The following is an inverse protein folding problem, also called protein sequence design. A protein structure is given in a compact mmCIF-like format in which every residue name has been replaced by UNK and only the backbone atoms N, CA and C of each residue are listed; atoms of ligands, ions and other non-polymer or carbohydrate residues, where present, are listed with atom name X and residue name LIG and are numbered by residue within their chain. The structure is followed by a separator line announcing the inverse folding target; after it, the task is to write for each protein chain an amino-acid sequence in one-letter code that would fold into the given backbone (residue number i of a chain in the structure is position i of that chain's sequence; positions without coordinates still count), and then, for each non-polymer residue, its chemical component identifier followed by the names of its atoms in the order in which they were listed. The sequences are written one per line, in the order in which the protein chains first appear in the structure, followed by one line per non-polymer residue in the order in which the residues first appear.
data_IF_739871518398
#
_entry.id   IF_739871518398
#
_cell.length_a   1.000
_cell.length_b   1.000
_cell.length_c   1.000
_cell.angle_alpha   90.00
_cell.angle_beta   90.00
_cell.angle_gamma   90.00
#
_symmetry.space_group_name_H-M   'P 1'
#
loop_
_entity.id
_entity.type
_entity.pdbx_description
1 polymer ?
#
# COMPACT_ATOMS: atom_id res chain seq x y z
N UNK A 1 39.57 27.33 37.90
CA UNK A 1 39.43 27.09 39.27
C UNK A 1 38.72 28.37 39.99
N UNK A 2 37.20 27.38 40.54
CA UNK A 2 36.61 28.33 41.34
C UNK A 2 36.29 29.57 41.85
N UNK A 3 35.01 30.15 40.85
CA UNK A 3 33.83 31.21 41.79
C UNK A 3 32.77 30.06 42.63
N UNK A 4 32.77 31.08 43.40
CA UNK A 4 32.58 30.77 44.91
C UNK A 4 30.95 31.02 44.98
N UNK A 5 30.02 30.36 45.67
CA UNK A 5 28.83 30.33 46.08
C UNK A 5 28.08 31.40 46.99
N UNK A 6 26.36 32.20 46.23
CA UNK A 6 25.64 32.24 47.09
C UNK A 6 24.49 31.73 46.81
N UNK A 7 23.21 31.24 47.49
CA UNK A 7 22.20 30.54 47.52
C UNK A 7 20.61 31.65 47.61
N UNK A 8 19.97 31.34 46.54
CA UNK A 8 18.49 31.97 46.84
C UNK A 8 17.52 30.90 47.30
N UNK A 9 17.11 30.78 48.31
CA UNK A 9 15.67 30.32 48.90
C UNK A 9 14.53 29.53 48.04
N UNK A 10 14.17 28.49 48.87
CA UNK A 10 13.13 27.83 48.54
C UNK A 10 11.59 28.80 49.39
N UNK A 11 10.35 28.37 47.80
CA UNK A 11 8.88 28.52 48.47
C UNK A 11 8.64 27.53 48.22
N UNK A 12 7.86 27.07 49.71
CA UNK A 12 6.81 25.59 49.10
C UNK A 12 5.05 26.72 49.25
N UNK A 13 4.54 26.32 48.66
CA UNK A 13 2.81 26.15 48.72
C UNK A 13 2.35 25.93 47.64
N UNK A 14 0.71 25.11 47.53
CA UNK A 14 0.24 23.57 48.46
C UNK A 14 -0.02 22.58 47.57
N UNK A 15 0.07 21.25 47.59
CA UNK A 15 -0.87 20.39 47.74
C UNK A 15 -2.12 20.64 47.41
N UNK A 16 -2.74 20.73 46.34
CA UNK A 16 -3.73 20.23 46.18
C UNK A 16 -4.26 18.68 45.90
N UNK A 17 -4.76 18.04 47.13
CA UNK A 17 -5.11 16.52 47.35
C UNK A 17 -6.87 16.75 45.89
N UNK A 18 -7.33 16.25 44.68
CA UNK A 18 -8.55 15.94 44.67
C UNK A 18 -8.62 14.87 43.87
N UNK A 19 -8.94 13.60 44.81
CA UNK A 19 -9.65 12.30 44.20
C UNK A 19 -10.67 12.34 43.44
N UNK A 20 -10.66 12.19 41.95
CA UNK A 20 -11.75 11.69 41.09
C UNK A 20 -11.17 10.48 40.73
N UNK A 21 -11.78 9.41 41.30
CA UNK A 21 -11.78 8.15 40.13
C UNK A 21 -12.83 8.01 39.36
N UNK A 22 -12.95 8.14 38.38
CA UNK A 22 -13.39 8.01 37.07
C UNK A 22 -13.07 6.63 36.56
N UNK A 23 -13.81 5.26 36.51
CA UNK A 23 -13.62 4.42 35.57
C UNK A 23 -14.22 4.21 34.12
N UNK A 24 -13.46 4.49 32.99
CA UNK A 24 -14.17 4.47 31.99
C UNK A 24 -15.00 2.88 31.90
N UNK A 25 -15.98 2.97 31.73
CA UNK A 25 -16.70 1.58 31.79
C UNK A 25 -16.72 1.91 30.18
N UNK A 26 -16.54 0.96 29.13
CA UNK A 26 -17.27 0.83 27.75
C UNK A 26 -18.24 0.02 27.80
N UNK A 27 -19.50 0.38 27.99
CA UNK A 27 -20.83 0.07 27.09
C UNK A 27 -20.92 0.29 25.47
N UNK A 28 -20.89 -1.06 24.83
CA UNK A 28 -20.89 -1.11 23.51
C UNK A 28 -22.40 -1.62 23.33
N UNK A 29 -23.31 -1.04 22.96
CA UNK A 29 -24.64 -1.78 22.63
C UNK A 29 -24.89 -2.79 21.10
N UNK A 30 -24.66 -4.00 21.58
CA UNK A 30 -25.05 -4.72 20.82
C UNK A 30 -26.05 -4.54 19.80
N UNK A 31 -26.43 -4.40 18.85
CA UNK A 31 -27.54 -4.19 17.86
C UNK A 31 -28.07 -5.71 17.61
N UNK A 32 -28.30 -6.47 17.90
CA UNK A 32 -29.16 -8.33 17.29
C UNK A 32 -30.39 -7.42 16.28
N UNK A 33 -30.23 -7.45 14.65
CA UNK A 33 -30.94 -7.57 13.90
C UNK A 33 -31.18 -9.10 13.47
N UNK A 34 -32.17 -9.61 14.10
CA UNK A 34 -32.56 -10.62 13.55
C UNK A 34 -33.61 -10.48 12.51
N UNK A 35 -33.25 -10.82 10.93
CA UNK A 35 -34.00 -10.92 9.84
C UNK A 35 -34.25 -12.80 9.20
N UNK A 36 -35.61 -12.77 9.32
CA UNK A 36 -35.83 -13.82 8.68
C UNK A 36 -35.71 -14.15 7.41
N UNK A 37 -35.53 -15.27 7.36
CA UNK A 37 -35.85 -15.89 5.67
C UNK A 37 -36.60 -17.03 5.29
N UNK A 38 -37.62 -16.43 4.53
CA UNK A 38 -38.89 -17.58 4.10
C UNK A 38 -38.33 -18.53 2.85
N UNK A 39 -38.49 -19.61 2.96
CA UNK A 39 -38.15 -20.71 1.72
C UNK A 39 -39.03 -20.77 0.89
N UNK A 40 -38.73 -20.77 -0.26
CA UNK A 40 -39.79 -21.37 -1.50
C UNK A 40 -38.63 -22.01 -2.34
N UNK A 41 -38.67 -22.87 -2.98
CA UNK A 41 -39.19 -23.67 -3.51
C UNK A 41 -38.36 -23.49 -5.05
N UNK A 42 -38.37 -24.28 -5.83
CA UNK A 42 -37.89 -25.79 -6.42
C UNK A 42 -37.15 -25.97 -7.78
N UNK A 43 -36.70 -27.08 -8.13
CA UNK A 43 -36.99 -27.52 -9.46
C UNK A 43 -34.98 -27.27 -10.18
N UNK A 44 -34.32 -28.35 -10.68
CA UNK A 44 -34.30 -29.77 -10.73
C UNK A 44 -33.40 -30.46 -11.56
N UNK A 45 -33.01 -31.38 -10.75
CA UNK A 45 -31.96 -32.17 -10.95
C UNK A 45 -32.78 -33.39 -12.70
N UNK A 46 -31.22 -33.23 -13.29
CA UNK A 46 -31.61 -34.11 -14.43
C UNK A 46 -30.37 -35.13 -14.23
N UNK A 47 -30.69 -36.26 -14.16
CA UNK A 47 -30.01 -37.24 -14.09
C UNK A 47 -30.10 -38.21 -15.98
N UNK A 48 -28.99 -38.67 -15.83
CA UNK A 48 -28.62 -38.95 -17.40
C UNK A 48 -27.92 -40.22 -16.98
N UNK A 49 -28.57 -41.61 -16.99
CA UNK A 49 -28.13 -42.82 -16.66
C UNK A 49 -27.66 -44.01 -18.16
N UNK A 50 -26.75 -44.07 -18.14
CA UNK A 50 -26.15 -45.51 -18.80
C UNK A 50 -25.89 -46.59 -18.69
N UNK A 51 -26.76 -47.54 -19.13
CA UNK A 51 -26.55 -49.28 -18.41
C UNK A 51 -25.77 -49.96 -19.03
N UNK A 52 -24.72 -50.19 -18.72
CA UNK A 52 -24.11 -51.76 -19.01
C UNK A 52 -24.46 -52.83 -18.19
N UNK A 53 -24.88 -54.10 -18.94
CA UNK A 53 -25.13 -55.28 -18.54
C UNK A 53 -23.93 -56.30 -18.20
N UNK A 54 -23.99 -56.63 -17.26
CA UNK A 54 -23.07 -58.13 -16.69
C UNK A 54 -23.57 -59.15 -16.19
N UNK A 55 -23.24 -60.05 -16.50
CA UNK A 55 -23.78 -61.81 -16.33
C UNK A 55 -23.83 -62.00 -14.83
N UNK A 56 -24.53 -62.72 -13.71
CA UNK A 56 -24.66 -63.40 -13.02
C UNK A 56 -23.92 -64.59 -12.92
N UNK A 57 -23.28 -64.79 -12.08
CA UNK A 57 -23.31 -65.85 -10.88
C UNK A 57 -22.51 -66.12 -9.83
N UNK A 58 -22.87 -66.58 -8.83
CA UNK A 58 -21.97 -67.10 -7.23
C UNK A 58 -22.04 -66.04 -6.43
N UNK A 59 -22.45 -65.95 -4.92
CA UNK A 59 -22.21 -66.19 -3.44
C UNK A 59 -20.86 -65.73 -3.37
N UNK A 60 -20.74 -64.54 -2.48
CA UNK A 60 -19.54 -64.30 -1.38
C UNK A 60 -19.83 -62.81 -1.06
N UNK A 61 -20.12 -62.93 0.28
CA UNK A 61 -20.44 -61.19 0.91
C UNK A 61 -19.05 -61.35 1.17
N UNK A 62 -18.91 -59.76 -0.26
CA UNK A 62 -17.55 -58.86 0.20
C UNK A 62 -18.39 -57.38 0.32
N UNK A 63 -17.58 -57.09 2.00
CA UNK A 63 -18.15 -55.45 2.31
C UNK A 63 -17.59 -54.75 1.32
N UNK A 64 -17.99 -54.09 0.05
CA UNK A 64 -17.53 -53.34 -0.85
C UNK A 64 -17.78 -51.80 0.00
N UNK A 65 -16.42 -51.56 0.20
CA UNK A 65 -16.12 -50.19 1.05
C UNK A 65 -16.62 -49.13 -0.29
N UNK A 66 -17.42 -48.46 -0.33
CA UNK A 66 -17.50 -47.74 -1.17
C UNK A 66 -17.00 -46.33 -1.15
N UNK A 67 -15.67 -46.18 -1.20
CA UNK A 67 -15.00 -44.86 -1.82
C UNK A 67 -15.42 -44.34 -2.24
N UNK A 68 -16.11 -42.97 -2.02
CA UNK A 68 -16.97 -41.93 -2.90
C UNK A 68 -15.96 -40.74 -2.90
N UNK A 69 -15.03 -41.15 -4.23
CA UNK A 69 -14.18 -40.37 -4.91
C UNK A 69 -15.15 -39.30 -5.48
N UNK A 70 -15.38 -38.22 -4.43
CA UNK A 70 -15.20 -36.83 -4.57
C UNK A 70 -14.88 -36.03 -5.73
N UNK A 71 -15.20 -36.52 -6.80
CA UNK A 71 -14.75 -35.78 -8.29
C UNK A 71 -15.14 -34.47 -8.02
N UNK A 72 -13.78 -33.56 -7.37
CA UNK A 72 -13.93 -31.92 -7.32
C UNK A 72 -14.40 -31.59 -8.58
N UNK A 73 -15.35 -30.99 -8.88
CA UNK A 73 -15.78 -30.11 -9.95
C UNK A 73 -14.89 -29.23 -9.74
N UNK A 74 -14.53 -29.01 -11.71
CA UNK A 74 -13.72 -28.35 -11.49
C UNK A 74 -13.85 -26.83 -11.57
N UNK A 75 -13.22 -26.20 -9.89
CA UNK A 75 -13.03 -25.12 -9.90
C UNK A 75 -12.93 -23.72 -10.84
N UNK A 76 -13.48 -23.54 -11.83
CA UNK A 76 -13.39 -22.45 -12.93
C UNK A 76 -12.69 -21.80 -12.46
N UNK A 77 -11.54 -21.87 -12.90
CA UNK A 77 -9.98 -21.06 -12.18
C UNK A 77 -10.77 -19.30 -12.73
N UNK A 78 -10.94 -18.29 -11.51
CA UNK A 78 -11.53 -16.78 -11.58
C UNK A 78 -10.80 -16.13 -12.54
N UNK A 79 -9.60 -16.49 -12.87
CA UNK A 79 -8.85 -15.74 -14.19
C UNK A 79 -8.34 -16.55 -15.27
N UNK A 80 -8.48 -16.18 -16.07
CA UNK A 80 -7.42 -16.87 -17.19
C UNK A 80 -6.32 -16.13 -17.81
N UNK A 81 -5.20 -16.98 -17.61
CA UNK A 81 -3.80 -16.55 -17.56
C UNK A 81 -3.21 -17.09 -18.96
N UNK A 82 -2.66 -15.91 -19.23
CA UNK A 82 -1.98 -15.74 -20.46
C UNK A 82 -0.59 -15.49 -20.76
N UNK A 83 0.77 -15.40 -21.34
CA UNK A 83 1.85 -15.00 -21.51
C UNK A 83 2.28 -13.44 -20.45
N UNK A 84 1.50 -12.56 -21.61
CA UNK A 84 1.20 -11.12 -21.08
C UNK A 84 2.85 -10.69 -21.74
N UNK A 85 2.97 -9.25 -21.68
CA UNK A 85 3.91 -8.33 -21.98
C UNK A 85 5.24 -7.97 -21.13
N UNK A 86 6.09 -7.96 -20.74
CA UNK A 86 7.54 -7.25 -20.00
C UNK A 86 6.85 -5.53 -19.76
N UNK A 87 6.41 -5.16 -21.14
CA UNK A 87 5.94 -3.46 -20.75
C UNK A 87 4.67 -3.18 -20.84
N UNK A 88 4.18 -1.86 -20.76
CA UNK A 88 4.98 -1.26 -19.70
C UNK A 88 5.46 -1.72 -18.34
N UNK A 89 6.01 -1.82 -17.18
CA UNK A 89 6.13 -2.08 -15.64
C UNK A 89 4.34 -2.05 -14.96
N UNK A 90 5.14 -2.55 -13.76
CA UNK A 90 3.11 -2.38 -13.31
C UNK A 90 2.26 -3.16 -14.06
N UNK A 91 0.77 -3.22 -12.58
CA UNK A 91 -0.50 -3.30 -13.38
C UNK A 91 -0.99 -2.52 -14.64
N UNK A 92 -1.07 -2.59 -15.42
CA UNK A 92 -1.81 -2.28 -16.33
C UNK A 92 -3.19 -2.63 -17.27
N UNK A 93 -4.38 -1.57 -17.44
CA UNK A 93 -5.27 -2.59 -18.07
C UNK A 93 -4.90 -2.36 -19.68
N UNK A 94 -5.14 -3.57 -19.98
CA UNK A 94 -4.82 -3.91 -21.47
C UNK A 94 -5.63 -5.43 -21.94
N UNK A 95 -5.90 -5.82 -23.33
CA UNK A 95 -5.92 -6.65 -24.13
C UNK A 95 -7.61 -7.35 -23.51
N UNK A 96 -8.09 -6.59 -23.08
CA UNK A 96 -9.29 -7.00 -22.09
C UNK A 96 -9.30 -7.80 -21.13
N UNK A 97 -8.20 -7.30 -20.13
CA UNK A 97 -7.53 -7.90 -18.29
C UNK A 97 -6.49 -6.70 -18.24
N UNK A 98 -5.90 -7.54 -17.18
CA UNK A 98 -4.91 -6.77 -16.77
C UNK A 98 -3.47 -7.21 -16.96
N UNK A 99 -2.38 -6.43 -17.73
CA UNK A 99 -1.00 -6.88 -17.71
C UNK A 99 -0.26 -7.00 -16.60
N UNK A 100 0.30 -7.49 -15.95
CA UNK A 100 1.03 -7.20 -14.77
C UNK A 100 3.13 -7.49 -15.18
N UNK A 101 3.48 -6.95 -14.83
CA UNK A 101 4.90 -6.93 -15.27
C UNK A 101 5.83 -6.49 -14.22
N UNK A 102 6.86 -6.68 -14.14
CA UNK A 102 8.11 -6.98 -12.65
C UNK A 102 9.04 -7.08 -12.94
N UNK A 103 9.64 -6.33 -12.54
CA UNK A 103 11.44 -6.78 -12.50
C UNK A 103 12.03 -7.29 -11.46
N UNK A 104 12.68 -8.56 -11.81
CA UNK A 104 13.97 -9.58 -10.67
C UNK A 104 14.97 -10.18 -11.60
N UNK A 105 15.78 -9.45 -11.71
CA UNK A 105 16.84 -10.24 -12.39
C UNK A 105 17.20 -11.30 -11.27
N UNK A 106 17.71 -11.70 -9.89
CA UNK A 106 17.67 -12.40 -9.41
C UNK A 106 17.26 -13.39 -9.04
N UNK A 107 15.22 -13.00 -9.32
CA UNK A 107 14.49 -13.96 -8.50
C UNK A 107 14.26 -15.45 -9.41
N UNK A 108 14.43 -16.41 -8.71
CA UNK A 108 14.34 -17.96 -9.26
C UNK A 108 12.88 -18.45 -9.36
N UNK A 109 11.95 -17.67 -9.02
CA UNK A 109 10.68 -17.80 -9.43
C UNK A 109 9.60 -16.69 -8.42
N UNK A 110 8.73 -16.51 -9.43
CA UNK A 110 7.47 -15.37 -9.01
C UNK A 110 6.43 -15.66 -9.27
N UNK A 111 5.38 -15.47 -8.10
CA UNK A 111 3.91 -15.75 -7.97
C UNK A 111 3.56 -14.37 -7.50
N UNK A 112 2.69 -13.88 -8.54
CA UNK A 112 1.48 -12.98 -8.52
C UNK A 112 0.59 -13.32 -7.67
N UNK A 113 -0.14 -12.84 -6.18
CA UNK A 113 -0.50 -13.35 -5.05
C UNK A 113 -1.99 -11.96 -5.30
N UNK A 114 -3.23 -12.45 -5.72
CA UNK A 114 -4.31 -11.72 -5.77
C UNK A 114 -5.08 -11.78 -4.51
N UNK A 115 -5.49 -10.61 -3.66
CA UNK A 115 -6.40 -10.83 -2.41
C UNK A 115 -7.16 -9.88 -2.59
N UNK A 116 -8.41 -10.13 -1.99
CA UNK A 116 -9.19 -9.71 -2.01
C UNK A 116 -9.80 -8.43 -0.30
N UNK A 117 -9.96 -7.44 -0.36
CA UNK A 117 -10.09 -6.78 0.68
C UNK A 117 -10.15 -7.19 2.30
N UNK A 118 -11.19 -8.07 2.08
CA UNK A 118 -11.54 -8.99 3.12
C UNK A 118 -10.33 -9.93 3.37
N UNK A 119 -9.96 -10.39 2.84
CA UNK A 119 -8.68 -11.41 2.97
C UNK A 119 -7.42 -10.67 2.87
N UNK A 120 -7.17 -9.48 2.76
CA UNK A 120 -5.82 -8.50 3.01
C UNK A 120 -6.20 -8.27 4.67
N UNK A 121 -7.30 -8.03 5.48
CA UNK A 121 -7.22 -7.48 6.85
C UNK A 121 -7.25 -9.22 7.72
N UNK A 122 -7.18 -9.97 7.05
CA UNK A 122 -7.09 -11.06 7.51
C UNK A 122 -5.68 -11.97 7.39
N UNK A 123 -4.40 -11.26 6.39
CA UNK A 123 -3.34 -11.61 5.97
C UNK A 123 -3.35 -12.90 5.06
N UNK A 124 -4.58 -13.00 4.24
CA UNK A 124 -4.76 -13.95 3.47
C UNK A 124 -4.29 -13.89 2.06
N UNK A 125 -4.04 -14.52 1.47
CA UNK A 125 -3.95 -14.91 -0.52
C UNK A 125 -5.29 -15.29 -0.80
N UNK A 126 -5.85 -14.73 -1.42
CA UNK A 126 -7.52 -15.37 -2.71
C UNK A 126 -7.04 -16.40 -3.69
N UNK A 127 -5.78 -15.58 -4.30
CA UNK A 127 -5.43 -16.66 -5.53
C UNK A 127 -3.98 -16.17 -5.84
N UNK A 128 -3.60 -17.12 -6.30
CA UNK A 128 -2.15 -17.60 -6.66
C UNK A 128 -1.50 -17.67 -7.81
N UNK A 129 -1.15 -16.71 -8.63
CA UNK A 129 -0.58 -17.42 -10.23
C UNK A 129 0.42 -17.23 -9.97
N UNK A 130 1.09 -18.69 -10.12
CA UNK A 130 2.96 -18.92 -10.64
C UNK A 130 2.87 -18.46 -11.92
N UNK A 131 4.57 -17.85 -12.34
CA UNK A 131 4.88 -17.51 -12.92
C UNK A 131 5.48 -18.15 -13.37
N UNK A 132 5.62 -18.82 -14.77
CA UNK A 132 6.46 -20.05 -15.38
C UNK A 132 8.04 -18.80 -15.55
N UNK A 133 8.65 -19.18 -15.66
CA UNK A 133 10.07 -18.51 -16.23
C UNK A 133 10.60 -19.16 -17.80
N UNK A 134 9.89 -19.96 -18.29
CA UNK A 134 10.28 -20.20 -20.03
C UNK A 134 9.08 -19.36 -20.21
N UNK A 135 8.05 -19.08 -19.99
CA UNK A 135 6.79 -17.97 -20.89
C UNK A 135 6.55 -16.99 -20.18
N UNK A 136 6.70 -16.45 -18.79
CA UNK A 136 6.13 -15.76 -18.08
C UNK A 136 7.44 -14.55 -17.38
N UNK A 137 8.46 -14.48 -18.40
CA UNK A 137 9.52 -14.28 -18.33
C UNK A 137 10.45 -13.72 -19.29
N UNK A 138 10.84 -12.41 -20.04
CA UNK A 138 11.26 -11.70 -20.85
C UNK A 138 12.32 -11.24 -20.27
N UNK A 139 14.07 -11.69 -20.52
CA UNK A 139 14.96 -11.06 -20.10
C UNK A 139 14.86 -11.11 -18.20
N UNK A 140 14.97 -10.15 -17.33
CA UNK A 140 14.67 -10.26 -16.21
C UNK A 140 13.37 -9.51 -15.96
N UNK A 141 12.53 -9.49 -16.51
CA UNK A 141 11.03 -8.74 -16.08
C UNK A 141 10.12 -10.02 -16.32
N UNK A 142 9.49 -10.22 -15.03
CA UNK A 142 8.31 -11.24 -14.96
C UNK A 142 7.17 -10.46 -15.25
N UNK A 143 6.01 -11.67 -16.25
CA UNK A 143 5.31 -10.79 -16.50
C UNK A 143 4.07 -12.06 -16.92
N UNK A 144 2.39 -11.45 -17.17
CA UNK A 144 1.41 -12.64 -16.65
C UNK A 144 0.38 -11.54 -17.25
N UNK A 145 -0.34 -11.93 -17.98
CA UNK A 145 -2.04 -11.48 -18.56
C UNK A 145 -2.78 -11.84 -17.76
N UNK A 146 -4.17 -11.23 -17.23
CA UNK A 146 -4.62 -12.54 -16.30
C UNK A 146 -5.97 -11.31 -17.05
N UNK A 147 -7.35 -12.55 -17.33
CA UNK A 147 -8.62 -12.06 -17.14
C UNK A 147 -9.71 -12.66 -17.08
N UNK A 148 -10.35 -12.21 -16.10
CA UNK A 148 -11.22 -12.30 -15.34
C UNK A 148 -12.09 -10.45 -14.31
N UNK A 149 -12.77 -11.13 -13.32
CA UNK A 149 -13.29 -10.36 -12.07
C UNK A 149 -12.17 -10.19 -11.30
N UNK A 150 -11.61 -8.54 -11.02
CA UNK A 150 -10.72 -7.75 -10.24
C UNK A 150 -11.81 -7.21 -9.74
N UNK A 151 -13.13 -6.83 -9.41
CA UNK A 151 -13.77 -6.17 -8.43
C UNK A 151 -13.23 -6.38 -6.62
N UNK A 152 -13.01 -5.38 -6.27
CA UNK A 152 -12.32 -5.38 -5.03
C UNK A 152 -11.27 -6.09 -4.51
N UNK A 153 -10.23 -6.75 -6.33
CA UNK A 153 -9.07 -7.12 -5.93
C UNK A 153 -7.89 -6.02 -5.70
N UNK A 154 -6.88 -6.97 -5.20
CA UNK A 154 -5.48 -5.96 -4.79
C UNK A 154 -4.52 -6.85 -5.24
N UNK A 155 -3.14 -6.60 -5.62
CA UNK A 155 -2.26 -7.48 -5.77
C UNK A 155 -0.76 -7.36 -5.13
N UNK A 156 0.16 -8.71 -5.06
CA UNK A 156 1.49 -8.04 -4.44
C UNK A 156 2.00 -9.44 -4.84
N UNK A 157 3.54 -9.77 -4.86
CA UNK A 157 4.45 -10.62 -5.38
C UNK A 157 5.06 -11.19 -4.40
N UNK A 158 5.12 -12.53 -4.58
CA UNK A 158 6.11 -13.26 -3.55
C UNK A 158 7.42 -13.91 -4.66
N UNK A 159 8.66 -13.85 -4.37
CA UNK A 159 9.94 -14.39 -4.89
C UNK A 159 10.19 -14.95 -3.99
N UNK A 160 10.64 -15.94 -5.01
CA UNK A 160 11.39 -16.89 -4.58
C UNK A 160 13.02 -16.77 -4.90
N UNK A 161 13.96 -17.39 -4.39
CA UNK A 161 15.67 -17.42 -4.23
C UNK A 161 16.42 -17.27 -3.02
N UNK A 162 17.92 -16.86 -2.97
CA UNK A 162 18.76 -17.58 -2.17
C UNK A 162 18.07 -16.41 -0.84
N UNK A 163 18.20 -16.36 0.53
CA UNK A 163 18.14 -15.50 1.41
C UNK A 163 19.43 -15.89 2.15
N UNK A 164 20.05 -14.91 2.05
CA UNK A 164 21.34 -15.05 2.28
C UNK A 164 21.88 -13.53 2.61
N UNK A 165 21.07 -12.86 4.45
CA UNK A 165 21.34 -11.58 4.81
C UNK A 165 22.80 -10.70 4.63
N UNK A 166 23.45 -11.91 5.20
CA UNK A 166 25.50 -11.75 5.28
C UNK A 166 25.28 -11.60 3.78
N UNK A 167 25.35 -11.55 2.98
CA UNK A 167 25.74 -11.25 1.42
C UNK A 167 24.92 -10.63 0.38
N UNK A 168 23.74 -10.04 1.38
CA UNK A 168 22.79 -8.85 0.71
C UNK A 168 21.65 -9.34 -0.10
N UNK A 169 21.24 -11.00 0.03
CA UNK A 169 19.95 -11.53 -0.66
C UNK A 169 19.27 -11.79 0.42
N UNK A 170 17.98 -11.49 -0.06
CA UNK A 170 16.84 -11.17 0.83
C UNK A 170 15.32 -11.92 -0.18
N UNK A 171 15.62 -13.09 -0.75
CA UNK A 171 14.28 -13.39 -1.47
C UNK A 171 13.79 -14.11 -0.11
N UNK A 172 12.54 -14.06 0.10
CA UNK A 172 11.97 -14.75 1.47
C UNK A 172 9.80 -15.23 0.47
N UNK A 173 10.32 -15.54 0.58
CA UNK A 173 8.82 -16.36 -0.48
C UNK A 173 7.57 -16.17 0.41
N UNK A 174 7.75 -16.60 2.29
CA UNK A 174 6.76 -16.12 2.94
C UNK A 174 5.64 -14.74 3.05
N UNK A 175 6.88 -13.87 2.27
CA UNK A 175 6.39 -12.12 1.82
C UNK A 175 6.19 -12.10 0.61
N UNK A 176 4.82 -10.98 1.08
CA UNK A 176 4.22 -10.65 0.16
C UNK A 176 4.87 -9.41 -0.44
N UNK A 177 5.82 -8.88 -1.30
CA UNK A 177 6.01 -7.10 -1.24
C UNK A 177 4.87 -6.79 -2.67
N UNK A 178 4.98 -5.60 -2.45
CA UNK A 178 4.55 -4.74 -2.97
C UNK A 178 5.11 -4.21 -4.38
N UNK A 179 4.97 -4.50 -5.86
CA UNK A 179 5.25 -3.60 -7.12
C UNK A 179 5.36 -2.15 -6.50
N UNK A 180 6.84 -1.46 -6.94
CA UNK A 180 7.50 -0.65 -7.24
C UNK A 180 5.97 0.58 -7.98
N UNK A 181 5.97 0.10 -8.92
CA UNK A 181 5.08 0.71 -9.72
C UNK A 181 3.55 1.14 -9.56
N UNK A 182 3.57 0.18 -8.32
CA UNK A 182 1.91 0.14 -8.09
C UNK A 182 1.30 1.42 -8.05
N UNK A 183 -0.20 2.24 -8.68
CA UNK A 183 -0.47 3.13 -8.57
C UNK A 183 -1.43 3.70 -7.49
N UNK A 184 -1.49 2.59 -6.37
CA UNK A 184 -1.78 3.24 -4.74
C UNK A 184 -1.85 1.89 -4.36
N UNK A 185 -1.35 1.82 -3.17
CA UNK A 185 -1.19 0.58 -1.83
C UNK A 185 -2.25 0.84 -0.87
N UNK A 186 -2.73 -0.14 -0.74
CA UNK A 186 -3.70 -0.32 0.38
C UNK A 186 -2.79 -1.39 1.70
N UNK A 187 -3.45 -0.43 2.87
CA UNK A 187 -2.88 -1.29 4.19
C UNK A 187 -3.95 -0.97 5.14
N UNK A 188 -3.93 0.22 5.79
CA UNK A 188 -4.57 1.31 6.93
C UNK A 188 -5.01 2.53 6.54
N UNK A 189 -6.32 2.20 6.47
CA UNK A 189 -7.30 3.52 6.27
C UNK A 189 -7.50 4.67 6.60
N UNK A 190 -6.55 5.02 8.24
CA UNK A 190 -6.93 6.09 8.77
C UNK A 190 -5.74 6.36 8.98
N UNK A 191 -4.64 7.38 9.42
CA UNK A 191 -3.86 7.98 9.97
C UNK A 191 -4.08 8.11 11.26
N UNK A 192 -2.43 7.70 12.16
CA UNK A 192 -2.67 7.40 13.58
C UNK A 192 -3.16 5.90 13.92
N UNK A 193 -3.36 5.11 13.01
CA UNK A 193 -4.19 4.15 13.83
C UNK A 193 -3.71 2.54 13.21
N UNK A 194 -3.05 1.49 14.60
CA UNK A 194 -2.21 0.52 14.21
C UNK A 194 -2.83 -0.43 13.47
N UNK A 195 -2.39 -1.33 12.99
CA UNK A 195 -3.30 -2.48 12.34
C UNK A 195 -4.07 -3.45 13.66
N UNK A 196 -4.47 -4.81 12.83
CA UNK A 196 -4.65 -5.80 13.93
C UNK A 196 -3.53 -6.31 14.77
N UNK A 197 -3.69 -6.52 15.62
CA UNK A 197 -2.86 -6.94 16.84
C UNK A 197 -1.47 -6.22 17.32
N UNK A 198 -1.78 -4.63 17.62
CA UNK A 198 -1.02 -3.50 17.40
C UNK A 198 0.04 -3.46 16.12
N UNK A 199 -0.16 -4.18 15.47
CA UNK A 199 0.36 -4.34 14.19
C UNK A 199 0.86 -2.51 13.34
N UNK A 200 2.73 -2.46 13.16
CA UNK A 200 3.07 -1.56 12.64
C UNK A 200 3.17 -1.44 11.35
N UNK A 201 3.19 -2.54 10.55
CA UNK A 201 3.25 -3.06 9.49
C UNK A 201 2.53 -4.52 9.24
N UNK A 202 1.10 -4.03 8.81
CA UNK A 202 0.58 -5.00 8.37
C UNK A 202 0.95 -5.46 6.92
N UNK A 203 0.03 -6.66 6.38
CA UNK A 203 0.50 -6.69 4.78
C UNK A 203 -0.17 -5.31 4.72
N UNK A 204 0.47 -5.38 2.99
CA UNK A 204 0.03 -4.28 2.11
C UNK A 204 0.00 -4.66 0.65
N UNK A 205 -0.90 -4.13 0.21
CA UNK A 205 -1.19 -4.98 -0.92
C UNK A 205 -1.55 -3.73 -2.25
N UNK A 206 -1.15 -3.72 -3.08
CA UNK A 206 -1.07 -2.70 -4.80
C UNK A 206 -2.78 -2.83 -5.07
N UNK A 207 -3.59 -1.71 -5.29
CA UNK A 207 -3.93 -1.61 -6.20
C UNK A 207 -3.92 -1.99 -7.89
N UNK A 208 -5.20 -2.91 -8.52
CA UNK A 208 -5.48 -3.25 -9.52
C UNK A 208 -6.29 -2.01 -10.40
N UNK A 209 -5.82 -1.38 -11.55
CA UNK A 209 -6.24 -0.54 -12.40
C UNK A 209 -7.47 -1.12 -12.94
N UNK A 210 -8.67 0.08 -13.72
CA UNK A 210 -9.81 -0.45 -13.58
C UNK A 210 -9.88 -0.16 -15.04
N UNK A 211 -10.29 0.03 -16.13
CA UNK A 211 -11.19 0.44 -17.25
C UNK A 211 -12.07 1.78 -17.30
N UNK A 212 -12.70 2.02 -15.98
CA UNK A 212 -13.58 3.02 -15.89
C UNK A 212 -13.70 3.92 -15.17
N UNK A 213 -12.06 4.06 -14.56
CA UNK A 213 -11.82 5.27 -13.61
C UNK A 213 -10.97 6.68 -14.56
N UNK A 214 -11.45 6.99 -15.00
CA UNK A 214 -10.89 8.20 -16.38
C UNK A 214 -11.00 9.49 -15.03
N UNK A 215 -10.04 10.29 -14.60
CA UNK A 215 -10.06 11.20 -13.98
C UNK A 215 -10.60 12.76 -15.19
N UNK A 216 -11.31 13.14 -15.19
CA UNK A 216 -11.63 14.28 -15.82
C UNK A 216 -11.22 16.12 -15.33
N UNK A 217 -10.29 15.96 -16.02
CA UNK A 217 -9.03 17.36 -16.19
C UNK A 217 -9.71 18.31 -16.41
N UNK A 218 -11.06 18.40 -16.69
CA UNK A 218 -11.89 19.69 -16.92
C UNK A 218 -10.72 20.77 -18.24
N UNK A 219 -9.64 20.13 -18.54
CA UNK A 219 -8.63 20.78 -19.76
C UNK A 219 -8.09 21.35 -18.90
N UNK A 220 -7.61 21.32 -17.55
CA UNK A 220 -6.46 21.51 -16.90
C UNK A 220 -5.02 21.32 -17.72
N UNK A 221 -3.71 21.84 -17.36
CA UNK A 221 -2.41 21.66 -17.77
C UNK A 221 -1.70 22.63 -17.07
N UNK A 222 -0.40 22.20 -16.70
CA UNK A 222 0.81 22.44 -16.32
C UNK A 222 0.60 24.53 -16.36
N UNK A 223 0.59 25.04 -15.71
CA UNK A 223 0.83 26.46 -15.59
C UNK A 223 1.85 27.47 -15.83
N UNK A 224 3.27 26.53 -15.53
CA UNK A 224 4.81 26.47 -16.22
C UNK A 224 4.70 28.41 -16.20
N UNK A 225 5.03 28.74 -14.79
CA UNK A 225 5.24 30.24 -14.51
C UNK A 225 7.05 30.29 -14.58
N UNK A 226 7.51 31.01 -15.06
CA UNK A 226 9.10 31.49 -15.07
C UNK A 226 9.51 31.57 -13.59
N UNK A 227 10.31 31.02 -13.37
CA UNK A 227 10.98 30.37 -11.83
C UNK A 227 11.01 31.60 -11.00
N UNK A 228 11.85 33.05 -11.18
CA UNK A 228 11.63 33.89 -10.93
C UNK A 228 10.59 34.39 -10.75
N UNK A 229 9.39 34.05 -11.11
CA UNK A 229 8.09 34.86 -10.63
C UNK A 229 7.12 33.89 -9.38
N UNK A 230 8.34 32.97 -8.85
CA UNK A 230 7.63 31.89 -7.66
C UNK A 230 7.92 31.99 -6.55
N UNK A 231 6.66 32.45 -6.01
CA UNK A 231 6.37 32.48 -4.56
C UNK A 231 6.03 31.13 -3.87
N UNK A 232 6.61 30.56 -3.48
CA UNK A 232 6.43 29.26 -2.73
C UNK A 232 6.42 29.14 -1.37
N UNK A 233 5.28 28.46 -1.33
CA UNK A 233 4.28 27.85 0.14
C UNK A 233 4.94 26.69 0.44
N UNK A 234 5.89 26.10 1.74
CA UNK A 234 6.17 24.98 1.76
C UNK A 234 4.96 24.39 2.73
N UNK A 235 4.36 23.40 2.51
CA UNK A 235 3.24 22.69 3.36
C UNK A 235 3.55 21.77 3.37
N UNK A 236 2.60 20.82 4.74
CA UNK A 236 2.04 19.75 5.04
C UNK A 236 0.73 19.42 4.90
N UNK A 237 -0.17 18.66 3.80
CA UNK A 237 -1.16 18.15 3.69
C UNK A 237 -2.00 17.93 4.71
N UNK A 238 -1.78 17.16 5.64
CA UNK A 238 -2.30 17.20 6.96
C UNK A 238 -2.14 18.58 8.18
N UNK A 239 -1.09 18.90 8.47
CA UNK A 239 -1.34 19.40 9.00
C UNK A 239 -2.01 21.10 8.98
N UNK A 240 -1.94 21.29 7.49
CA UNK A 240 -2.69 22.41 6.74
C UNK A 240 -4.26 22.67 7.74
N UNK A 241 -4.77 21.74 7.40
CA UNK A 241 -6.22 21.51 8.14
C UNK A 241 -6.49 20.38 8.82
N UNK A 242 -5.98 19.95 10.08
CA UNK A 242 -5.88 19.18 10.72
C UNK A 242 -6.71 19.62 11.98
N UNK A 243 -6.28 21.02 12.08
CA UNK A 243 -6.44 21.85 13.80
C UNK A 243 -7.99 22.12 13.43
N UNK A 244 -8.97 21.68 14.45
CA UNK A 244 -10.31 22.22 14.21
C UNK A 244 -10.91 23.21 13.90
N UNK A 245 -10.25 24.58 14.24
CA UNK A 245 -9.97 25.85 13.56
C UNK A 245 -10.31 26.05 11.94
N UNK A 246 -9.78 25.38 11.19
CA UNK A 246 -9.99 24.99 9.94
C UNK A 246 -11.41 25.00 9.19
N UNK A 247 -12.20 24.15 10.29
CA UNK A 247 -13.53 24.30 10.56
C UNK A 247 -14.02 23.76 8.82
N UNK A 248 -13.75 22.74 8.55
CA UNK A 248 -13.97 22.06 7.37
C UNK A 248 -14.12 20.15 7.24
N UNK A 249 -14.93 19.85 6.41
CA UNK A 249 -15.23 18.50 6.47
C UNK A 249 -14.56 17.51 6.78
N UNK A 250 -13.31 17.38 5.66
CA UNK A 250 -12.10 16.48 5.62
C UNK A 250 -10.80 16.76 6.39
N UNK A 251 -10.76 16.88 7.72
CA UNK A 251 -9.09 17.63 7.79
C UNK A 251 -8.28 16.84 8.13
N UNK A 252 -7.46 17.40 7.31
CA UNK A 252 -5.80 17.25 7.65
C UNK A 252 -5.76 16.02 6.40
N UNK A 253 -6.72 16.48 4.83
CA UNK A 253 -6.73 15.43 3.50
C UNK A 253 -6.43 16.14 2.73
N UNK A 254 -6.21 15.98 1.63
CA UNK A 254 -6.32 16.64 -0.39
C UNK A 254 -7.34 17.17 -0.30
N UNK A 255 -8.80 16.79 -0.12
CA UNK A 255 -9.86 17.46 0.02
C UNK A 255 -10.34 18.43 0.41
N UNK A 256 -9.41 18.80 1.93
CA UNK A 256 -9.60 19.49 3.05
C UNK A 256 -8.69 20.86 2.85
N UNK A 257 -7.24 20.39 1.33
CA UNK A 257 -6.32 21.56 1.07
C UNK A 257 -7.21 22.51 0.72
N UNK A 258 -7.98 21.37 -0.73
CA UNK A 258 -8.72 22.21 -1.70
C UNK A 258 -9.66 23.34 -1.17
N UNK A 259 -10.01 23.01 0.26
CA UNK A 259 -11.59 23.91 0.63
C UNK A 259 -10.70 24.68 1.34
N UNK A 260 -9.05 25.20 1.02
CA UNK A 260 -8.46 25.93 1.64
C UNK A 260 -7.47 26.98 0.74
N UNK A 261 -7.66 26.52 -0.37
CA UNK A 261 -6.87 27.22 -1.24
C UNK A 261 -7.11 28.52 -1.61
N UNK A 262 -8.32 29.01 -1.90
CA UNK A 262 -8.38 30.44 -1.70
C UNK A 262 -7.70 31.26 -1.19
N UNK A 263 -7.56 30.75 0.37
CA UNK A 263 -6.91 31.50 1.50
C UNK A 263 -5.28 31.36 0.94
N UNK A 264 -4.72 30.66 0.04
CA UNK A 264 -3.34 30.70 -0.32
C UNK A 264 -3.26 32.00 -1.63
N UNK A 265 -4.10 31.75 -2.81
CA UNK A 265 -4.70 32.61 -3.38
C UNK A 265 -4.35 34.20 -3.01
N UNK A 266 -5.41 34.45 -1.69
CA UNK A 266 -5.47 36.00 -0.85
C UNK A 266 -4.30 36.19 -0.42
N UNK A 267 -3.36 34.89 0.18
CA UNK A 267 -1.91 35.38 0.48
C UNK A 267 -1.03 36.04 -0.35
N UNK A 268 -1.48 35.44 -2.06
CA UNK A 268 -0.61 35.77 -3.00
C UNK A 268 0.47 34.86 -3.20
N UNK A 269 0.28 33.61 -2.99
CA UNK A 269 1.24 32.41 -3.06
C UNK A 269 0.74 32.29 -4.67
N UNK A 270 1.75 31.61 -5.61
CA UNK A 270 1.52 31.23 -6.39
C UNK A 270 1.82 29.86 -6.99
N UNK A 271 2.92 29.34 -6.00
CA UNK A 271 3.23 27.68 -5.86
C UNK A 271 3.32 27.21 -4.18
N UNK A 272 2.60 25.82 -4.14
CA UNK A 272 2.43 24.94 -2.90
C UNK A 272 3.88 24.25 -3.15
N UNK A 273 4.64 24.14 -2.43
CA UNK A 273 5.15 22.90 -2.21
C UNK A 273 5.03 21.89 -0.91
N UNK A 274 4.36 21.08 -1.47
CA UNK A 274 4.04 19.79 -0.87
C UNK A 274 4.86 18.89 -0.05
N UNK A 275 5.20 19.03 1.14
CA UNK A 275 5.80 17.71 2.17
C UNK A 275 5.46 16.77 1.48
N UNK A 276 6.47 15.05 1.70
CA UNK A 276 5.77 13.85 0.87
C UNK A 276 4.56 13.60 0.66
N UNK A 277 4.65 13.63 -0.56
CA UNK A 277 2.82 13.29 -0.66
C UNK A 277 2.92 11.56 -1.34
N UNK A 278 3.87 10.73 -1.63
CA UNK A 278 4.35 9.80 -1.77
C UNK A 278 3.93 8.29 -0.92
N UNK A 279 3.13 7.38 -0.83
CA UNK A 279 3.03 6.41 0.24
C UNK A 279 4.37 6.34 1.19
N UNK A 280 4.05 6.39 2.44
CA UNK A 280 4.77 6.28 3.83
C UNK A 280 4.47 6.04 4.48
N UNK A 281 4.62 5.06 6.04
CA UNK A 281 4.17 4.68 7.25
C UNK A 281 4.46 5.60 8.07
N UNK A 282 3.31 6.36 8.63
CA UNK A 282 3.55 7.18 10.10
C UNK A 282 3.86 6.25 11.41
N UNK A 283 3.52 5.13 11.32
CA UNK A 283 3.71 4.61 12.44
C UNK A 283 4.96 3.79 12.76
N UNK A 284 6.42 3.70 11.75
CA UNK A 284 7.24 3.02 11.37
C UNK A 284 7.94 3.24 12.86
N UNK A 285 8.10 4.26 13.26
CA UNK A 285 8.52 4.43 14.99
C UNK A 285 7.47 4.55 16.04
N UNK A 286 6.33 4.45 15.65
CA UNK A 286 5.29 4.78 16.82
C UNK A 286 5.81 3.93 18.27
N UNK A 287 5.95 5.02 18.96
CA UNK A 287 6.27 4.81 20.53
C UNK A 287 6.37 5.92 21.24
N UNK A 288 5.63 5.09 22.86
CA UNK A 288 5.28 6.71 23.54
C UNK A 288 6.26 7.57 23.64
N UNK A 289 6.00 8.68 24.14
CA UNK A 289 7.18 9.88 24.58
C UNK A 289 6.11 9.95 25.67
N UNK A 290 7.25 9.09 26.84
CA UNK A 290 6.73 10.13 28.00
C UNK A 290 7.28 11.63 28.57
N UNK A 291 7.87 11.70 27.87
CA UNK A 291 8.27 13.70 28.08
C UNK A 291 6.82 14.46 27.60
N UNK A 292 6.65 14.32 26.42
CA UNK A 292 5.58 15.14 26.14
C UNK A 292 4.00 14.23 26.22
N UNK A 293 3.74 13.38 27.12
CA UNK A 293 2.91 12.24 27.44
C UNK A 293 1.88 11.94 25.90
N UNK A 294 2.47 11.94 24.79
CA UNK A 294 2.26 11.72 23.43
C UNK A 294 3.19 10.55 22.43
N UNK A 295 2.59 10.22 21.14
CA UNK A 295 3.04 9.11 21.29
C UNK A 295 4.35 9.84 19.45
N UNK A 296 5.39 9.10 19.12
CA UNK A 296 6.30 9.71 18.23
C UNK A 296 4.99 8.53 17.03
N UNK A 297 5.44 9.60 15.81
CA UNK A 297 5.20 9.35 14.50
C UNK A 297 5.57 10.10 13.55
N UNK A 298 5.94 9.38 12.47
CA UNK A 298 6.45 9.74 10.99
C UNK A 298 5.34 10.89 10.54
N UNK A 299 5.35 11.85 10.90
CA UNK A 299 4.41 12.77 10.65
C UNK A 299 4.72 13.52 9.02
N UNK A 300 5.94 13.76 8.93
CA UNK A 300 6.57 14.94 7.51
C UNK A 300 6.91 13.40 6.35
N UNK A 301 6.91 11.96 7.03
CA UNK A 301 6.94 11.22 5.34
C UNK A 301 8.09 10.95 4.47
N UNK A 302 9.11 11.36 4.97
CA UNK A 302 10.66 11.45 4.54
C UNK A 302 11.35 10.07 4.48
N UNK A 303 10.19 8.85 4.33
CA UNK A 303 10.96 7.26 4.58
C UNK A 303 9.44 6.45 3.75
N UNK A 304 9.91 6.80 2.54
CA UNK A 304 8.67 6.51 0.87
C UNK A 304 9.00 4.70 1.51
N UNK A 305 7.48 4.19 1.52
CA UNK A 305 7.47 2.71 0.94
C UNK A 305 6.92 2.56 -0.42
N UNK A 306 6.30 3.76 -1.44
CA UNK A 306 5.82 3.89 -2.73
C UNK A 306 6.06 4.85 -3.27
N UNK A 307 6.55 5.01 -3.92
CA UNK A 307 6.83 6.31 -5.05
C UNK A 307 5.91 6.29 -6.20
N UNK A 308 4.75 5.60 -6.25
CA UNK A 308 3.64 6.06 -7.47
C UNK A 308 2.27 5.88 -7.12
N UNK A 309 2.18 5.69 -5.72
CA UNK A 309 1.46 5.77 -5.07
C UNK A 309 1.02 7.32 -4.24
N UNK A 310 0.12 7.69 -4.19
CA UNK A 310 -0.43 9.38 -3.07
C UNK A 310 -0.43 8.14 -1.57
N UNK A 311 -0.13 9.00 -0.42
CA UNK A 311 -0.56 8.74 0.18
C UNK A 311 -1.78 8.37 0.89
N UNK A 312 -2.68 7.05 1.24
CA UNK A 312 -3.69 6.44 1.19
C UNK A 312 -4.28 7.34 2.24
N UNK A 313 -3.47 7.74 3.16
CA UNK A 313 -4.06 8.01 4.56
C UNK A 313 -3.92 9.84 4.97
N UNK A 314 -3.61 10.67 3.73
CA UNK A 314 -4.11 11.57 3.33
C UNK A 314 -5.66 11.79 2.31
N UNK A 315 -6.11 10.65 1.94
CA UNK A 315 -7.39 10.47 1.41
C UNK A 315 -8.36 10.51 2.55
N UNK A 316 -9.52 11.77 2.19
CA UNK A 316 -10.87 11.51 2.88
C UNK A 316 -11.44 9.94 2.80
N UNK A 317 -11.24 9.42 1.55
CA UNK A 317 -11.49 8.09 1.74
C UNK A 317 -10.99 6.70 2.28
N UNK A 318 -9.68 7.40 2.34
CA UNK A 318 -9.10 5.91 3.32
C UNK A 318 -8.93 5.00 2.29
N UNK A 319 -9.07 3.38 2.65
CA UNK A 319 -8.38 2.19 1.76
C UNK A 319 -10.12 1.96 1.20
N UNK A 320 -11.01 2.70 0.84
CA UNK A 320 -12.60 2.70 0.39
C UNK A 320 -12.23 2.73 -1.22
N UNK A 321 -12.83 2.22 -1.72
CA UNK A 321 -12.58 2.06 -3.91
C UNK A 321 -11.44 1.47 -3.85
N UNK A 322 -10.37 0.77 -3.16
CA UNK A 322 -9.18 0.03 -3.54
C UNK A 322 -7.78 1.28 -3.57
N UNK A 323 -8.11 2.30 -2.71
CA UNK A 323 -7.12 3.38 -3.15
C UNK A 323 -7.44 4.36 -4.73
N UNK A 324 -8.18 3.99 -5.78
CA UNK A 324 -8.55 5.02 -6.49
C UNK A 324 -9.04 6.17 -5.79
N UNK A 325 -9.53 6.64 -4.47
CA UNK A 325 -10.11 7.90 -3.95
C UNK A 325 -8.96 8.57 -3.97
N UNK A 326 -7.81 8.07 -3.42
CA UNK A 326 -6.55 8.61 -2.78
C UNK A 326 -6.08 9.33 -4.32
N UNK A 327 -5.53 8.47 -5.54
CA UNK A 327 -5.57 8.97 -6.36
C UNK A 327 -6.21 10.22 -7.22
N UNK A 328 -7.75 9.95 -7.23
CA UNK A 328 -8.55 11.20 -7.89
C UNK A 328 -8.72 12.53 -7.08
N UNK A 329 -8.43 12.05 -5.68
CA UNK A 329 -8.69 13.36 -5.00
C UNK A 329 -7.47 14.12 -4.83
N UNK A 330 -5.99 13.77 -4.91
CA UNK A 330 -4.68 13.83 -5.05
C UNK A 330 -4.94 14.65 -6.98
N UNK A 331 -5.19 14.07 -7.53
CA UNK A 331 -5.26 15.28 -8.77
C UNK A 331 -6.66 16.23 -9.09
N UNK A 332 -7.95 15.94 -8.23
CA UNK A 332 -8.52 17.35 -7.60
C UNK A 332 -7.88 18.54 -7.25
N UNK A 333 -7.26 17.91 -6.01
CA UNK A 333 -5.74 18.87 -5.37
C UNK A 333 -4.97 19.37 -6.41
N UNK A 334 -4.87 19.32 -7.50
CA UNK A 334 -3.53 20.03 -8.76
C UNK A 334 -4.65 20.62 -9.54
N UNK A 335 -5.56 20.03 -9.65
CA UNK A 335 -7.03 20.68 -10.66
C UNK A 335 -7.10 22.10 -10.41
N UNK A 336 -7.58 22.00 -8.94
CA UNK A 336 -8.79 22.77 -8.05
C UNK A 336 -7.34 24.03 -7.85
N UNK A 337 -6.10 23.71 -7.42
CA UNK A 337 -4.95 24.69 -7.30
C UNK A 337 -4.14 25.29 -8.50
N UNK A 338 -4.53 24.81 -10.62
CA UNK A 338 -3.95 25.10 -10.99
C UNK A 338 -5.24 26.32 -11.65
N UNK A 339 -6.79 26.30 -11.41
CA UNK A 339 -7.76 27.10 -11.42
C UNK A 339 -7.59 28.51 -10.69
N UNK A 340 -6.72 27.76 -9.36
CA UNK A 340 -6.10 29.08 -8.57
C UNK A 340 -5.30 29.80 -9.04
N UNK A 341 -4.52 29.53 -10.05
CA UNK A 341 -3.05 29.83 -10.35
C UNK A 341 -1.64 29.70 -9.47
N UNK A 342 -1.91 28.48 -9.36
CA UNK A 342 -1.23 27.81 -8.23
C UNK A 342 -0.27 26.70 -8.60
N UNK A 343 0.76 26.99 -8.79
CA UNK A 343 1.51 25.19 -9.27
C UNK A 343 2.02 24.68 -7.82
N UNK A 344 1.98 23.19 -8.32
CA UNK A 344 1.99 22.02 -7.49
C UNK A 344 3.28 21.45 -7.44
N UNK A 345 4.18 21.53 -6.35
CA UNK A 345 5.61 21.07 -6.12
C UNK A 345 5.31 19.99 -5.01
N UNK A 346 6.20 18.98 -5.50
CA UNK A 346 5.87 17.54 -4.38
C UNK A 346 7.88 17.22 -3.97
N UNK A 347 7.84 17.25 -2.49
CA UNK A 347 8.96 17.17 -2.54
C UNK A 347 9.21 15.25 -2.53
N UNK A 348 10.08 15.14 -3.61
CA UNK A 348 10.45 13.81 -3.63
C UNK A 348 11.59 12.82 -3.07
N UNK A 349 11.54 11.99 -2.17
CA UNK A 349 12.69 11.02 -1.50
C UNK A 349 13.44 10.28 -2.27
N UNK A 350 14.15 9.91 -3.12
CA UNK A 350 14.67 9.13 -4.37
C UNK A 350 16.03 8.68 -3.69
N UNK A 351 16.27 9.39 -2.47
CA UNK A 351 17.52 8.58 -1.59
C UNK A 351 18.23 7.63 -0.76
N UNK A 352 16.41 7.42 0.33
CA UNK A 352 16.25 6.34 0.71
C UNK A 352 15.08 5.89 0.71
N UNK A 353 14.59 4.77 1.28
CA UNK A 353 13.09 4.05 1.20
C UNK A 353 13.04 4.01 2.69
N UNK A 354 11.85 3.69 2.91
CA UNK A 354 11.39 3.15 4.45
C UNK A 354 11.45 1.60 4.70
N UNK A 355 12.31 1.12 4.19
CA UNK A 355 12.92 -0.78 4.08
C UNK A 355 14.29 -0.68 5.19
N UNK A 356 14.72 0.86 5.72
CA UNK A 356 15.88 0.22 6.37
C UNK A 356 16.76 0.17 6.08
N UNK A 357 17.68 -0.32 7.28
CA UNK A 357 18.74 -1.52 6.79
C UNK A 357 18.58 -2.72 7.02
N UNK A 358 19.61 -3.57 6.94
CA UNK A 358 18.65 -5.19 7.00
C UNK A 358 17.88 -5.43 8.40
N UNK A 359 17.93 -4.49 9.79
CA UNK A 359 16.54 -4.34 10.42
C UNK A 359 15.29 -4.38 10.02
N UNK A 360 15.38 -3.49 9.17
CA UNK A 360 14.09 -3.21 8.39
C UNK A 360 12.81 -3.88 7.71
N UNK A 361 11.29 -3.76 7.64
CA UNK A 361 10.86 -4.61 6.94
C UNK A 361 11.29 -4.87 5.63
N UNK A 362 10.60 -5.85 4.90
CA UNK A 362 10.95 -6.57 3.58
C UNK A 362 9.41 -6.00 3.08
N UNK A 363 9.24 -4.91 2.59
CA UNK A 363 7.95 -4.62 1.60
C UNK A 363 7.82 -4.48 0.47
N UNK A 364 9.31 -4.30 -0.60
CA UNK A 364 9.40 -4.17 -1.84
C UNK A 364 10.58 -3.92 -2.79
N UNK A 365 11.32 -3.56 -2.43
CA UNK A 365 12.57 -3.29 -3.42
C UNK A 365 13.59 -4.61 -2.86
N UNK A 366 14.01 -4.35 -1.30
CA UNK A 366 14.71 -5.61 -0.66
C UNK A 366 14.19 -6.97 -1.15
N UNK A 367 12.90 -6.89 -0.95
CA UNK A 367 12.25 -8.78 -1.28
C UNK A 367 12.04 -8.71 -3.06
N UNK A 368 11.98 -8.20 -4.35
CA UNK A 368 11.85 -8.29 -5.17
C UNK A 368 13.07 -8.43 -5.92
N UNK A 369 14.32 -7.44 -5.47
CA UNK A 369 15.84 -7.69 -6.07
C UNK A 369 16.51 -7.00 -5.20
N UNK A 370 17.28 -6.84 -3.69
CA UNK A 370 18.02 -5.97 -3.33
C UNK A 370 19.18 -5.56 -3.42
N UNK A 371 19.81 -6.46 -4.57
CA UNK A 371 21.56 -6.18 -4.71
C UNK A 371 20.94 -4.47 -6.62
N UNK A 372 19.74 -4.87 -6.57
CA UNK A 372 20.04 -3.63 -7.90
C UNK A 372 19.34 -2.38 -7.59
N UNK A 373 18.55 -2.85 -6.02
CA UNK A 373 17.97 -1.24 -5.66
C UNK A 373 18.42 -0.52 -4.54
N UNK A 374 19.03 -1.20 -3.98
CA UNK A 374 20.48 -0.34 -2.83
C UNK A 374 21.93 -0.56 -2.92
N UNK A 375 22.39 0.17 -2.70
CA UNK A 375 24.36 0.54 -2.72
C UNK A 375 23.78 -0.14 -1.20
N UNK A 376 24.68 -1.34 -2.06
CA UNK A 376 25.64 -2.46 -0.71
C UNK A 376 27.31 -2.80 -0.97
N UNK A 377 27.80 -2.39 0.04
CA UNK A 377 28.97 -2.98 0.07
C UNK A 377 29.53 -4.57 -0.05
N UNK A 378 30.63 -5.11 -0.42
CA UNK A 378 31.00 -5.89 -1.38
C UNK A 378 30.66 -7.02 -0.10
N UNK A 379 30.12 -7.38 1.38
CA UNK A 379 29.80 -8.22 1.76
C UNK A 379 28.21 -8.22 2.58
N UNK A 380 27.44 -7.25 1.41
CA UNK A 380 26.12 -7.10 1.80
C UNK A 380 25.27 -6.11 2.79
N UNK A 381 26.50 -5.13 3.02
CA UNK A 381 26.30 -4.29 4.29
C UNK A 381 25.81 -3.10 3.39
N UNK A 382 24.40 -1.97 4.15
CA UNK A 382 23.79 -1.56 2.93
C UNK A 382 24.68 0.01 3.61
N UNK A 383 25.11 0.95 2.65
CA UNK A 383 25.44 2.31 2.80
C UNK A 383 24.35 3.22 3.23
N UNK A 384 24.76 3.96 3.84
CA UNK A 384 23.79 4.86 4.69
C UNK A 384 24.42 6.41 4.45
N UNK A 385 24.44 7.07 3.16
CA UNK A 385 24.89 8.24 2.71
C UNK A 385 23.71 9.00 3.33
N UNK A 386 22.15 8.50 3.48
CA UNK A 386 21.17 9.35 4.17
C UNK A 386 20.84 9.52 5.26
N UNK A 387 21.85 8.80 5.93
CA UNK A 387 21.55 8.83 7.15
C UNK A 387 20.28 7.70 8.33
N UNK A 388 19.51 7.00 7.02
CA UNK A 388 18.13 6.65 7.10
C UNK A 388 18.13 5.22 7.02
N UNK A 389 19.43 4.27 6.70
CA UNK A 389 19.65 3.03 6.96
C UNK A 389 19.82 2.68 5.66
N UNK A 390 19.68 3.07 4.68
CA UNK A 390 19.83 2.21 3.51
C UNK A 390 20.35 3.15 2.53
N UNK A 391 20.99 3.59 1.32
CA UNK A 391 20.84 4.66 0.17
C UNK A 391 20.39 3.43 -1.27
N UNK A 392 19.62 4.28 -1.88
CA UNK A 392 18.85 3.68 -2.98
C UNK A 392 19.92 4.08 -4.04
N UNK A 393 19.97 2.86 -4.88
CA UNK A 393 21.02 2.57 -5.79
C UNK A 393 20.68 3.70 -7.12
N UNK A 394 20.62 4.88 -7.22
CA UNK A 394 20.26 5.93 -8.05
C UNK A 394 20.30 6.02 -9.47
N UNK A 395 22.01 5.68 -9.78
CA UNK A 395 22.59 5.33 -10.95
C UNK A 395 22.22 3.78 -11.38
N UNK A 396 22.29 2.93 -10.77
CA UNK A 396 21.86 1.79 -11.99
C UNK A 396 21.04 2.10 -12.83
N UNK A 397 21.10 1.39 -14.06
CA UNK A 397 19.94 1.85 -14.81
C UNK A 397 18.84 1.18 -14.59
N UNK A 398 18.82 -0.12 -13.68
CA UNK A 398 17.00 -0.20 -13.56
C UNK A 398 16.27 0.81 -13.09
N UNK A 399 17.30 1.48 -11.90
CA UNK A 399 16.65 2.04 -10.59
C UNK A 399 16.63 3.65 -11.28
N UNK A 400 16.87 4.08 -12.06
CA UNK A 400 17.26 4.93 -13.16
C UNK A 400 15.92 5.13 -13.45
N UNK A 401 15.81 3.98 -14.55
CA UNK A 401 14.57 4.16 -15.46
C UNK A 401 13.21 4.43 -14.58
N UNK A 402 13.12 3.28 -12.98
CA UNK A 402 12.59 3.56 -12.14
C UNK A 402 12.06 4.99 -11.84
N UNK A 403 12.82 6.04 -11.73
CA UNK A 403 12.97 7.52 -10.85
C UNK A 403 12.72 8.15 -11.80
N UNK A 404 12.93 8.24 -13.56
CA UNK A 404 12.69 8.59 -14.48
C UNK A 404 10.95 8.50 -14.79
N UNK A 405 10.64 7.29 -14.88
CA UNK A 405 9.04 7.03 -14.85
C UNK A 405 8.50 7.24 -13.79
N UNK A 406 9.08 7.70 -12.84
CA UNK A 406 8.18 7.74 -11.80
C UNK A 406 7.72 9.59 -11.39
N UNK A 407 8.89 10.38 -12.65
CA UNK A 407 8.61 11.82 -12.66
C UNK A 407 7.99 11.96 -13.91
N UNK A 408 7.68 10.91 -14.43
CA UNK A 408 6.66 11.14 -15.75
C UNK A 408 5.16 11.04 -15.64
#
# INVERSE_FOLDING_TARGET
MNLLHSPLRSLQLPKFISQFQITPSFYLPKRVITSSLETIGSNVFSTSTALIPIKAASEGVDTAVVVEEEEEEPKFKKFQVFKGRPAPFGATVRDGGVNFAIFSANAVSATLCLISLSDLSENRVTEQIFLDPLTNKTGDVWHVLLKGDFKDMLYGYKFDGNFSPEVGLYYDPSKIVLDPYAKSVISRGEFGVLGHDDNRWPQMACMIPTAENKFDWEGDSPLKYPQRDLIIYEMHVRGFTQHESSRIEFPGTYLGVVEKLDHLKELGVNCIELMPCHEFNELEYYSYNSVLGDYKVNFWGYSTVNYFSPMTRYSSAGTRNCGHDAVNEFKLLVREAHKRGIEVFMDVVFNHTAEGNEKGPILSFRGVDNSIYYMLAPKGEFYNYSGCGNTFNCNHPIVRQFILDCLR
#
